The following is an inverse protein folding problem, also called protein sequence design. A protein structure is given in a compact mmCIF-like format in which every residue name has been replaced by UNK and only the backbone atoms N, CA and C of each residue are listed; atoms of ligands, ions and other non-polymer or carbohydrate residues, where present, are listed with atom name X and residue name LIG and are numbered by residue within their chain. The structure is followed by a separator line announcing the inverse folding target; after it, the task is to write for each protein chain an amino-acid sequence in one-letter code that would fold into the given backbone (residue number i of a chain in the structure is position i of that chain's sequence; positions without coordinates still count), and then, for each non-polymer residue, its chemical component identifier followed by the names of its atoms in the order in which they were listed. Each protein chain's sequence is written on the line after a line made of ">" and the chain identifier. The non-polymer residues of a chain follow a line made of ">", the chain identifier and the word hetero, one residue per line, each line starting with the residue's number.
data_IF_907972380155
#
_entry.id   IF_907972380155
#
_cell.length_a   1.000
_cell.length_b   1.000
_cell.length_c   1.000
_cell.angle_alpha   90.00
_cell.angle_beta   90.00
_cell.angle_gamma   90.00
#
_symmetry.space_group_name_H-M   'P 1'
#
loop_
_entity.id
_entity.type
_entity.pdbx_description
1 polymer ?
#
# COMPACT_ATOMS: atom_id res chain seq x y z
N UNK A 1 -23.10 1.16 8.25
CA UNK A 1 -22.46 0.25 7.08
C UNK A 1 -21.13 -0.75 7.51
N UNK A 2 -21.51 -1.81 6.68
CA UNK A 2 -20.18 -2.88 7.52
C UNK A 2 -19.26 -2.13 6.52
N UNK A 3 -17.90 -1.47 7.45
CA UNK A 3 -16.51 -1.71 6.96
C UNK A 3 -15.51 -2.76 7.22
N UNK A 4 -14.49 -3.12 6.54
CA UNK A 4 -13.54 -3.77 6.50
C UNK A 4 -12.15 -3.49 6.43
N UNK A 5 -11.12 -3.54 7.30
CA UNK A 5 -9.70 -3.34 7.27
C UNK A 5 -9.12 -4.81 6.71
N UNK A 6 -8.05 -4.42 5.71
CA UNK A 6 -7.21 -4.93 5.13
C UNK A 6 -5.94 -4.89 5.78
N UNK A 7 -5.11 -5.70 5.99
CA UNK A 7 -3.54 -5.46 6.99
C UNK A 7 -2.51 -5.37 6.08
N UNK A 8 -1.72 -4.99 5.31
CA UNK A 8 -0.81 -5.22 4.44
C UNK A 8 -1.29 -5.05 3.11
N UNK A 9 -1.01 -4.49 2.16
CA UNK A 9 -0.95 -4.24 0.55
C UNK A 9 -0.05 -4.75 -0.54
N UNK A 10 -0.11 -5.86 -0.56
CA UNK A 10 0.70 -6.73 -1.20
C UNK A 10 -0.11 -7.17 -2.19
N UNK A 11 -0.24 -7.99 -3.34
CA UNK A 11 -0.82 -8.42 -4.45
C UNK A 11 -1.86 -9.05 -3.43
N UNK A 12 -2.04 -10.13 -2.36
CA UNK A 12 -3.10 -10.49 -1.90
C UNK A 12 -3.84 -9.16 -0.98
N UNK A 13 -3.51 -8.71 -0.47
CA UNK A 13 -4.21 -7.49 0.27
C UNK A 13 -5.04 -6.70 -0.95
N UNK A 14 -4.62 -6.03 -1.93
CA UNK A 14 -4.87 -5.17 -3.11
C UNK A 14 -6.28 -6.33 -3.68
N UNK A 15 -6.04 -7.85 -4.12
CA UNK A 15 -7.17 -8.40 -4.26
C UNK A 15 -8.13 -8.33 -3.33
N UNK A 16 -8.09 -8.62 -2.50
CA UNK A 16 -9.01 -8.70 -1.20
C UNK A 16 -9.75 -7.02 -1.20
N UNK A 17 -8.83 -6.24 -1.09
CA UNK A 17 -9.44 -4.89 -1.27
C UNK A 17 -10.90 -4.64 -2.38
N UNK A 18 -10.44 -4.45 -3.60
CA UNK A 18 -11.10 -4.86 -4.84
C UNK A 18 -12.24 -5.61 -5.04
N UNK A 19 -12.00 -7.07 -4.41
CA UNK A 19 -13.32 -7.88 -4.26
C UNK A 19 -14.32 -7.42 -3.47
N UNK A 20 -14.13 -7.07 -2.29
CA UNK A 20 -14.69 -6.38 -1.09
C UNK A 20 -15.41 -5.02 -1.63
N UNK A 21 -14.57 -4.18 -2.35
CA UNK A 21 -14.95 -2.82 -2.76
C UNK A 21 -16.10 -2.85 -3.63
N UNK A 22 -15.51 -3.97 -4.43
CA UNK A 22 -17.15 -4.92 -5.82
C UNK A 22 -18.24 -5.01 -5.28
N UNK A 23 -17.91 -5.57 -3.83
CA UNK A 23 -19.25 -5.57 -3.63
C UNK A 23 -20.14 -4.48 -2.75
N UNK A 24 -19.85 -3.05 -3.02
CA UNK A 24 -19.72 -2.08 -2.15
C UNK A 24 -19.51 -1.58 -0.72
N UNK A 25 -18.52 -2.92 0.05
CA UNK A 25 -18.35 -2.94 1.18
C UNK A 25 -17.05 -1.61 1.43
N UNK A 26 -17.23 -0.70 2.27
CA UNK A 26 -16.03 0.01 2.97
C UNK A 26 -14.74 -0.32 3.10
N UNK A 27 -13.32 -0.17 2.39
CA UNK A 27 -12.51 -0.78 2.66
C UNK A 27 -11.53 -0.21 3.44
N UNK A 28 -10.77 -0.21 4.33
CA UNK A 28 -9.43 0.38 5.02
C UNK A 28 -8.58 -0.52 4.78
N UNK A 29 -7.39 0.17 3.60
CA UNK A 29 -6.26 -0.73 3.56
C UNK A 29 -5.08 -0.27 3.82
N UNK A 30 -4.20 -0.62 5.21
CA UNK A 30 -3.62 -0.32 6.02
C UNK A 30 -1.72 -1.32 5.25
N UNK A 31 -0.80 -0.08 4.78
CA UNK A 31 0.44 -0.63 4.43
C UNK A 31 0.76 0.22 5.53
N UNK A 32 2.25 -0.68 5.60
CA UNK A 32 3.25 0.03 6.81
C UNK A 32 4.16 1.05 5.70
N UNK A 33 4.51 0.09 4.42
CA UNK A 33 5.96 1.01 3.62
C UNK A 33 5.10 2.37 2.73
N UNK A 34 5.83 3.38 2.64
CA UNK A 34 5.37 4.58 1.55
C UNK A 34 4.31 3.74 0.60
N UNK A 35 4.75 2.67 -0.16
CA UNK A 35 3.63 2.31 -1.62
C UNK A 35 3.21 1.19 -1.40
N UNK A 36 1.74 0.61 -1.89
CA UNK A 36 1.45 -0.37 -1.69
C UNK A 36 2.56 -1.53 -2.97
N UNK A 37 1.97 -3.13 -3.00
CA UNK A 37 2.88 -3.95 -4.05
C UNK A 37 3.28 -4.73 -3.26
N UNK A 38 3.93 -4.89 -2.39
CA UNK A 38 4.68 -5.59 -1.50
C UNK A 38 5.70 -6.41 -2.31
N UNK A 39 6.23 -7.71 -1.87
CA UNK A 39 7.31 -7.78 -2.67
C UNK A 39 6.96 -8.42 -4.32
N UNK A 40 6.05 -8.37 -4.47
CA UNK A 40 5.85 -8.73 -6.05
C UNK A 40 6.59 -7.33 -6.86
N UNK A 41 6.21 -6.57 -5.88
CA UNK A 41 6.81 -5.10 -6.78
C UNK A 41 8.30 -5.26 -7.11
N UNK A 42 9.21 -6.15 -6.37
CA UNK A 42 10.63 -6.05 -6.03
C UNK A 42 10.79 -6.93 -7.59
N UNK A 43 10.03 -8.15 -7.77
CA UNK A 43 10.08 -9.21 -8.99
C UNK A 43 10.11 -8.72 -10.10
N UNK A 44 11.00 -9.12 -11.21
CA UNK A 44 11.51 -8.91 -12.50
C UNK A 44 10.07 -9.46 -12.98
N UNK A 45 10.15 -11.16 -12.93
CA UNK A 45 8.74 -11.59 -13.85
C UNK A 45 8.59 -12.86 -12.63
N UNK A 46 7.31 -13.06 -13.30
CA UNK A 46 6.18 -14.34 -12.60
C UNK A 46 6.43 -15.45 -13.12
N UNK A 47 6.76 -16.85 -12.37
CA UNK A 47 6.33 -18.05 -13.25
C UNK A 47 4.62 -18.67 -12.92
N UNK A 48 4.55 -19.54 -13.77
CA UNK A 48 4.89 -19.81 -14.93
C UNK A 48 5.02 -18.95 -16.50
N UNK A 49 4.21 -17.97 -16.36
CA UNK A 49 4.29 -17.34 -18.19
C UNK A 49 5.23 -16.04 -18.48
N UNK A 50 5.91 -16.04 -16.77
CA UNK A 50 7.53 -15.30 -17.37
C UNK A 50 6.86 -13.45 -17.66
N UNK A 51 5.51 -13.58 -17.44
CA UNK A 51 5.14 -12.11 -17.62
C UNK A 51 6.03 -11.03 -16.34
N UNK A 52 6.01 -9.75 -16.68
CA UNK A 52 6.58 -8.45 -16.13
C UNK A 52 5.86 -8.70 -14.75
N UNK A 53 6.19 -8.57 -13.46
CA UNK A 53 5.20 -8.68 -12.64
C UNK A 53 4.70 -7.07 -12.23
N UNK A 54 5.30 -6.50 -12.50
CA UNK A 54 4.60 -4.62 -12.71
C UNK A 54 3.80 -4.66 -14.11
N UNK A 55 3.55 -5.51 -14.83
CA UNK A 55 2.49 -5.32 -15.72
C UNK A 55 1.38 -5.77 -15.36
N UNK A 56 1.14 -7.29 -14.39
CA UNK A 56 0.05 -7.58 -13.77
C UNK A 56 -0.23 -6.86 -12.31
N UNK A 57 0.55 -6.34 -11.72
CA UNK A 57 0.57 -5.92 -10.74
C UNK A 57 0.08 -4.16 -10.95
N UNK A 58 0.78 -3.46 -11.34
CA UNK A 58 -0.04 -2.07 -11.63
C UNK A 58 -1.35 -1.61 -11.60
N UNK A 59 -1.96 -2.31 -12.80
CA UNK A 59 -3.38 -1.81 -12.98
C UNK A 59 -3.76 -2.39 -11.80
N UNK A 60 -3.51 -2.70 -10.96
CA UNK A 60 -4.30 -3.35 -9.48
C UNK A 60 -4.22 -2.43 -8.57
N UNK A 61 -2.60 -2.16 -8.42
CA UNK A 61 -2.13 -0.95 -7.70
C UNK A 61 -3.22 0.55 -7.90
N UNK A 62 -3.37 0.76 -9.27
CA UNK A 62 -3.83 2.06 -9.92
C UNK A 62 -5.75 1.93 -9.71
N UNK A 63 -5.67 1.08 -9.39
CA UNK A 63 -7.25 0.50 -9.28
C UNK A 63 -8.00 0.58 -7.81
N UNK A 64 -6.94 0.28 -6.85
CA UNK A 64 -7.38 0.15 -5.22
C UNK A 64 -6.97 1.79 -4.84
N UNK A 65 -5.92 2.38 -5.87
CA UNK A 65 -5.59 3.68 -5.46
C UNK A 65 -7.10 4.86 -6.12
N UNK A 66 -7.28 4.60 -6.86
CA UNK A 66 -8.59 4.95 -7.25
C UNK A 66 -10.19 4.73 -7.30
N UNK A 67 -10.38 3.56 -6.31
CA UNK A 67 -11.53 3.00 -6.04
C UNK A 67 -12.20 3.61 -4.81
N UNK A 68 -13.86 4.44 -5.11
CA UNK A 68 -14.23 5.26 -4.09
C UNK A 68 -14.40 4.93 -3.31
N UNK A 69 -14.42 3.08 -2.83
CA UNK A 69 -15.00 2.13 -1.64
C UNK A 69 -13.61 1.83 -0.68
N UNK A 70 -12.32 2.52 -1.39
CA UNK A 70 -11.20 1.71 -0.86
C UNK A 70 -10.02 3.05 -0.24
N UNK A 71 -9.97 3.19 1.23
CA UNK A 71 -9.67 4.28 1.80
C UNK A 71 -7.79 3.19 2.10
N UNK A 72 -6.98 4.34 1.48
CA UNK A 72 -5.80 3.52 1.05
C UNK A 72 -4.95 4.26 2.25
N UNK A 73 -4.08 3.89 3.52
CA UNK A 73 -3.37 4.29 4.35
C UNK A 73 -1.82 4.06 4.72
N UNK A 74 -1.63 4.63 3.63
CA UNK A 74 0.20 4.30 3.29
C UNK A 74 1.63 4.90 4.85
N UNK A 75 2.26 4.13 5.01
CA UNK A 75 3.20 4.52 5.73
C UNK A 75 2.70 4.47 7.59
N UNK A 76 1.58 3.55 7.64
CA UNK A 76 0.53 3.56 8.57
C UNK A 76 0.38 2.22 8.60
N UNK A 77 0.70 1.81 9.97
CA UNK A 77 0.64 0.16 11.17
C UNK A 77 -0.35 0.45 12.15
N UNK A 78 -0.74 -0.96 12.18
CA UNK A 78 -2.03 -0.97 13.19
C UNK A 78 -1.34 -1.52 14.45
N UNK A 79 -1.32 -0.45 15.39
CA UNK A 79 -1.01 -0.81 16.99
C UNK A 79 -1.90 -1.70 17.94
N UNK A 80 -2.90 -1.61 17.73
CA UNK A 80 -4.23 -2.11 18.49
C UNK A 80 -5.71 -2.84 17.90
N UNK A 81 -6.27 -4.29 17.72
CA UNK A 81 -7.29 -4.37 17.27
C UNK A 81 -7.99 -4.82 18.81
N UNK A 82 -8.46 -4.33 18.91
CA UNK A 82 -10.41 -4.50 20.25
C UNK A 82 -11.39 -4.67 19.73
N UNK A 83 -12.57 -5.59 20.36
CA UNK A 83 -13.57 -5.70 20.63
C UNK A 83 -14.02 -6.92 19.61
N UNK A 84 -14.78 -6.97 19.16
CA UNK A 84 -15.57 -8.47 18.75
C UNK A 84 -16.28 -8.54 17.44
N UNK A 85 -16.37 -9.92 16.85
CA UNK A 85 -16.73 -10.27 15.69
C UNK A 85 -17.97 -8.92 15.30
N UNK A 86 -17.69 -8.62 14.22
CA UNK A 86 -18.96 -7.55 13.34
C UNK A 86 -18.61 -5.41 14.55
N UNK A 87 -17.96 -5.99 15.52
CA UNK A 87 -17.80 -4.30 16.32
C UNK A 87 -15.98 -4.53 16.80
N UNK A 88 -15.28 -4.08 15.56
CA UNK A 88 -13.87 -3.90 15.83
C UNK A 88 -13.54 -2.77 16.18
N UNK A 89 -12.36 -2.15 17.02
CA UNK A 89 -11.89 -0.70 17.02
C UNK A 89 -10.41 -1.12 16.69
N UNK A 90 -10.11 -0.79 15.73
CA UNK A 90 -8.05 -0.66 15.18
C UNK A 90 -7.83 0.33 15.05
N UNK A 91 -6.77 0.31 15.82
CA UNK A 91 -6.18 1.55 16.18
C UNK A 91 -4.63 1.67 15.20
N UNK A 92 -4.40 2.91 14.10
CA UNK A 92 -3.57 2.93 13.36
C UNK A 92 -3.07 4.23 13.45
N UNK A 93 -1.59 3.71 13.72
CA UNK A 93 -0.52 4.79 13.81
C UNK A 93 0.13 5.12 12.37
N UNK A 94 -0.29 6.09 11.41
CA UNK A 94 -0.07 7.13 10.62
C UNK A 94 1.62 7.88 10.86
N UNK A 95 2.46 7.10 10.24
CA UNK A 95 3.83 8.15 10.76
C UNK A 95 4.13 9.04 9.75
N UNK A 96 4.56 10.25 10.08
CA UNK A 96 4.70 11.21 9.14
C UNK A 96 5.51 10.99 7.76
N UNK A 97 5.55 11.33 6.72
CA UNK A 97 6.24 11.30 5.48
C UNK A 97 7.51 12.73 6.06
N UNK A 98 7.04 13.42 6.56
CA UNK A 98 7.89 14.88 6.59
C UNK A 98 7.24 15.51 5.65
N UNK A 99 6.18 15.59 4.77
CA UNK A 99 6.35 15.68 3.31
C UNK A 99 4.78 16.11 3.69
N UNK A 100 4.22 17.39 3.13
CA UNK A 100 2.62 17.53 2.78
C UNK A 100 2.26 17.46 1.45
N UNK A 101 1.42 15.80 1.88
CA UNK A 101 1.04 15.16 0.62
C UNK A 101 -0.02 15.82 -0.44
N UNK A 102 -0.47 16.71 -0.06
CA UNK A 102 -1.42 17.64 -0.64
C UNK A 102 -0.43 18.51 -2.13
N UNK A 103 0.34 18.89 -1.52
CA UNK A 103 0.95 19.88 -2.13
C UNK A 103 2.46 18.92 -3.12
N UNK A 104 2.64 17.36 -2.42
CA UNK A 104 3.56 16.94 -3.59
C UNK A 104 3.35 16.63 -4.45
N UNK A 105 3.80 16.90 -5.64
CA UNK A 105 3.49 16.00 -7.21
C UNK A 105 4.53 15.27 -7.37
N UNK A 106 5.31 14.48 -6.91
CA UNK A 106 6.24 12.99 -7.08
C UNK A 106 7.67 13.81 -7.86
N UNK A 107 7.94 15.00 -8.54
CA UNK A 107 9.21 15.30 -9.17
C UNK A 107 10.27 14.16 -9.52
N UNK A 108 10.78 14.07 -8.09
CA UNK A 108 12.13 13.81 -7.74
C UNK A 108 13.05 14.78 -7.24
N UNK A 109 12.99 15.96 -7.84
CA UNK A 109 14.16 17.25 -7.44
C UNK A 109 14.18 17.20 -6.02
N UNK A 110 14.16 16.45 -5.09
CA UNK A 110 14.31 16.99 -3.88
C UNK A 110 15.40 15.89 -4.03
N UNK A 111 15.67 14.41 -4.43
CA UNK A 111 15.87 13.37 -3.67
C UNK A 111 17.52 13.75 -4.70
N UNK A 112 17.97 14.62 -5.64
CA UNK A 112 18.98 14.84 -6.34
C UNK A 112 19.99 15.99 -5.65
N UNK A 113 19.09 16.82 -5.05
CA UNK A 113 19.95 17.65 -4.05
C UNK A 113 19.88 16.98 -2.27
N UNK A 114 19.89 15.62 -1.85
CA UNK A 114 19.91 15.39 -0.97
C UNK A 114 21.77 14.69 -0.10
N UNK A 115 22.24 15.33 0.42
CA UNK A 115 23.23 15.29 0.83
C UNK A 115 23.70 13.53 1.56
N UNK A 116 22.99 12.30 1.85
CA UNK A 116 22.70 12.03 2.70
C UNK A 116 22.42 11.14 1.63
N UNK A 117 23.28 9.70 2.16
CA UNK A 117 22.44 7.99 1.23
C UNK A 117 22.34 6.86 2.78
N UNK A 118 21.01 6.79 1.94
CA UNK A 118 20.42 5.77 3.17
C UNK A 118 20.50 4.55 2.29
N UNK A 119 20.18 3.53 3.05
CA UNK A 119 20.02 1.93 2.61
C UNK A 119 19.21 1.66 2.25
N UNK A 120 18.74 1.41 0.79
CA UNK A 120 17.65 1.32 0.41
C UNK A 120 17.18 -0.52 0.44
N UNK A 121 15.97 -0.28 1.18
CA UNK A 121 15.59 -1.10 1.46
C UNK A 121 14.79 -2.35 0.44
N UNK A 122 14.15 -1.85 -0.85
CA UNK A 122 13.44 -1.89 -1.63
C UNK A 122 14.30 -3.52 -2.76
N UNK A 123 15.33 -2.55 -2.73
CA UNK A 123 16.66 -3.20 -3.60
C UNK A 123 17.86 -3.93 -2.66
N UNK A 124 16.91 -4.66 -1.21
CA UNK A 124 17.70 -5.42 -0.34
C UNK A 124 19.22 -4.75 -0.26
N UNK A 125 19.97 -3.64 -0.58
CA UNK A 125 20.96 -2.73 0.41
C UNK A 125 22.23 -2.83 -1.32
N UNK A 126 21.26 -3.42 -2.27
CA UNK A 126 21.84 -3.37 -3.72
C UNK A 126 22.34 -1.53 -4.56
N UNK A 127 21.48 -1.04 -3.78
CA UNK A 127 21.20 0.51 -4.28
C UNK A 127 21.34 1.50 -3.66
#
# INVERSE_FOLDING_TARGET
>A
MAEVVVIGAGVAGIQAALDLAGHNIHVHLIEREPSIGGHMAQLDKTFPTNDCSMCILSPKMVDVARHPNITTHTCSEVDSVDGEIGSFRVRVRKHPRYIIESECNGCGDCIEICPVEVYNRFDAGIG
#
